data_IF_200830045891
#
_entry.id   IF_200830045891
#
_cell.length_a   1.000
_cell.length_b   1.000
_cell.length_c   1.000
_cell.angle_alpha   90.00
_cell.angle_beta   90.00
_cell.angle_gamma   90.00
#
_symmetry.space_group_name_H-M   'P 1'
#
loop_
_entity.id
_entity.type
_entity.pdbx_description
1 polymer ?
#
# COMPACT_ATOMS: atom_id res chain seq x y z
N UNK A 1 -5.43 -18.18 9.69
CA UNK A 1 -4.37 -17.74 11.73
C UNK A 1 -3.40 -16.61 11.30
N UNK A 2 -3.86 -15.88 12.48
CA UNK A 2 -3.54 -14.48 12.65
C UNK A 2 -2.74 -14.98 14.06
N UNK A 3 -0.73 -15.68 13.50
CA UNK A 3 -0.28 -15.56 14.36
C UNK A 3 0.82 -14.66 14.47
N UNK A 4 1.60 -14.86 15.87
CA UNK A 4 2.67 -13.15 15.57
C UNK A 4 4.08 -13.42 15.12
N UNK A 5 4.37 -14.54 14.64
CA UNK A 5 4.91 -15.31 13.81
C UNK A 5 5.56 -14.72 12.35
N UNK A 6 4.19 -13.98 11.99
CA UNK A 6 4.31 -12.92 10.70
C UNK A 6 4.22 -11.84 11.02
N UNK A 7 5.31 -11.01 11.21
CA UNK A 7 5.24 -9.64 11.51
C UNK A 7 4.45 -8.65 11.51
N UNK A 8 3.80 -7.25 11.67
CA UNK A 8 3.17 -6.12 12.07
C UNK A 8 2.41 -6.19 10.74
N UNK A 9 0.99 -5.88 10.50
CA UNK A 9 0.73 -5.39 9.03
C UNK A 9 1.69 -4.34 8.22
N UNK A 10 2.29 -3.92 8.45
CA UNK A 10 3.32 -2.90 7.91
C UNK A 10 4.20 -3.55 7.45
N UNK A 11 4.65 -4.36 8.35
CA UNK A 11 6.18 -5.55 8.07
C UNK A 11 6.15 -6.14 6.80
N UNK A 12 4.64 -6.67 6.73
CA UNK A 12 3.85 -7.41 5.79
C UNK A 12 3.94 -6.93 4.06
N UNK A 13 4.02 -5.42 4.43
CA UNK A 13 4.15 -4.73 2.86
C UNK A 13 5.56 -4.59 2.40
N UNK A 14 5.82 -5.68 1.57
CA UNK A 14 7.20 -5.97 1.08
C UNK A 14 7.73 -5.22 -0.22
N UNK A 15 8.85 -4.36 -0.58
CA UNK A 15 8.85 -3.82 -1.59
C UNK A 15 8.50 -4.64 -3.03
N UNK A 16 8.23 -5.71 -3.24
CA UNK A 16 7.79 -6.31 -3.97
C UNK A 16 6.14 -5.99 -4.06
N UNK A 17 5.34 -6.04 -3.42
CA UNK A 17 4.27 -5.71 -2.45
C UNK A 17 3.97 -4.12 -2.87
N UNK A 18 4.61 -3.28 -2.94
CA UNK A 18 4.77 -1.96 -3.18
C UNK A 18 4.28 -1.80 -4.36
N UNK A 19 5.85 -1.79 -5.13
CA UNK A 19 5.90 -2.14 -6.39
C UNK A 19 4.41 -2.42 -7.76
N UNK A 20 4.33 -3.87 -6.67
CA UNK A 20 2.88 -4.65 -7.84
C UNK A 20 1.78 -3.46 -7.40
N UNK A 21 1.65 -3.15 -5.98
CA UNK A 21 0.44 -2.21 -6.19
C UNK A 21 0.75 -1.25 -6.65
N UNK A 22 1.73 -0.21 -6.74
CA UNK A 22 1.77 0.98 -7.78
C UNK A 22 1.25 0.89 -8.85
N UNK A 23 1.62 -0.14 -9.70
CA UNK A 23 1.69 -0.57 -10.88
C UNK A 23 0.24 -0.85 -11.46
N UNK A 24 -0.50 -1.76 -10.50
CA UNK A 24 -1.66 -1.82 -10.70
C UNK A 24 -2.49 -0.53 -10.46
N UNK A 25 -2.37 0.36 -9.52
CA UNK A 25 -3.06 1.91 -9.31
C UNK A 25 -2.69 2.57 -11.05
N UNK A 26 -1.01 2.59 -11.33
CA UNK A 26 -1.50 3.28 -12.60
C UNK A 26 -1.80 2.91 -13.57
N UNK A 27 -2.06 1.60 -13.45
CA UNK A 27 -2.66 0.84 -14.81
C UNK A 27 -4.97 1.07 -14.85
N UNK A 28 -4.98 1.06 -13.59
CA UNK A 28 -6.16 1.80 -13.18
C UNK A 28 -6.65 2.95 -13.88
N UNK A 29 -5.78 4.33 -12.94
CA UNK A 29 -5.60 5.05 -13.73
C UNK A 29 -5.42 5.60 -15.07
N UNK A 30 -4.19 5.50 -15.69
CA UNK A 30 -4.46 5.04 -16.89
C UNK A 30 -5.86 4.73 -18.19
N UNK A 31 -6.28 3.81 -17.31
CA UNK A 31 -7.43 3.13 -18.23
C UNK A 31 -8.64 4.47 -17.91
N UNK A 32 -8.99 5.13 -16.61
CA UNK A 32 -9.73 5.86 -16.26
C UNK A 32 -9.25 7.03 -16.92
N UNK A 33 -8.28 7.58 -17.58
CA UNK A 33 -7.98 8.38 -18.56
C UNK A 33 -7.35 9.69 -17.37
N UNK A 34 -7.01 9.41 -16.11
CA UNK A 34 -7.03 10.18 -14.90
C UNK A 34 -5.60 10.37 -14.73
N UNK A 35 -5.10 11.17 -15.51
CA UNK A 35 -3.42 11.39 -15.45
C UNK A 35 -2.73 12.62 -14.43
N UNK A 36 -3.88 13.31 -14.02
CA UNK A 36 -3.57 14.05 -13.06
C UNK A 36 -3.96 14.10 -11.68
N UNK A 37 -4.05 12.65 -11.52
CA UNK A 37 -4.28 12.52 -9.37
C UNK A 37 -3.65 12.50 -8.93
N UNK A 38 -3.17 12.86 -7.58
CA UNK A 38 -2.99 12.66 -6.31
C UNK A 38 -2.93 10.93 -5.45
N UNK A 39 -2.06 10.23 -6.19
CA UNK A 39 -2.19 9.08 -5.58
C UNK A 39 -1.84 9.11 -3.63
N UNK A 40 -2.51 8.15 -3.23
CA UNK A 40 -1.62 7.72 -1.53
C UNK A 40 -2.07 6.35 -1.35
N UNK A 41 -1.31 5.76 -1.05
CA UNK A 41 -1.10 4.75 -0.30
C UNK A 41 -1.55 4.28 1.02
N UNK A 42 -2.36 3.60 1.65
CA UNK A 42 -2.88 3.48 2.87
C UNK A 42 -2.82 2.13 3.00
N UNK A 43 -1.93 1.89 4.22
CA UNK A 43 -1.93 0.06 4.86
C UNK A 43 -2.97 0.71 6.00
N UNK A 44 -4.22 -1.08 6.41
CA UNK A 44 -5.25 -0.76 7.16
C UNK A 44 -4.21 -2.35 8.00
N UNK A 45 -3.77 -1.79 8.72
CA UNK A 45 -3.52 -3.39 9.96
C UNK A 45 -4.82 -3.94 10.74
N UNK A 46 -4.83 -5.19 10.72
CA UNK A 46 -6.35 -5.83 11.52
C UNK A 46 -5.71 -7.22 12.06
N UNK A 47 -5.61 -6.51 13.48
CA UNK A 47 -5.46 -7.42 14.10
C UNK A 47 -6.18 -8.03 15.69
N UNK A 48 -6.58 -8.97 15.03
CA UNK A 48 -7.76 -9.30 16.00
C UNK A 48 -9.09 -8.36 15.78
N UNK A 49 -10.02 -7.55 16.53
CA UNK A 49 -10.82 -6.68 17.50
C UNK A 49 -9.98 -5.58 16.62
N UNK A 50 -8.66 -5.29 16.74
CA UNK A 50 -7.91 -4.01 16.61
C UNK A 50 -7.94 -4.10 15.20
N UNK A 51 -8.29 -2.38 14.64
CA UNK A 51 -8.04 -1.50 13.51
C UNK A 51 -7.27 -0.95 13.67
N UNK A 52 -6.08 -0.62 12.85
CA UNK A 52 -5.36 0.19 12.75
C UNK A 52 -5.06 1.31 11.46
N UNK A 53 -4.38 2.08 11.07
CA UNK A 53 -4.26 3.01 9.60
C UNK A 53 -3.41 3.95 9.61
N UNK A 54 -2.93 3.30 8.97
CA UNK A 54 -1.19 3.91 8.65
C UNK A 54 -1.56 4.71 7.14
N UNK A 55 -1.62 6.17 7.55
CA UNK A 55 -1.79 7.06 6.04
C UNK A 55 -0.08 7.19 5.31
N UNK A 56 -0.33 7.40 3.86
CA UNK A 56 0.24 7.84 3.17
C UNK A 56 1.59 6.39 3.22
N UNK A 57 0.89 5.00 3.98
CA UNK A 57 2.36 4.19 4.40
C UNK A 57 3.66 3.89 3.51
N UNK A 58 2.91 4.14 1.77
CA UNK A 58 4.64 4.04 0.85
C UNK A 58 3.65 5.12 -0.36
N UNK A 59 4.79 5.39 -1.21
CA UNK A 59 4.49 6.04 -2.54
C UNK A 59 5.38 5.84 -3.82
N UNK A 60 5.27 6.44 -4.87
CA UNK A 60 6.90 6.14 -5.85
C UNK A 60 7.74 7.02 -5.12
N UNK A 61 8.82 6.85 -4.73
CA UNK A 61 9.82 7.65 -4.39
C UNK A 61 10.63 8.12 -5.96
N UNK A 62 10.25 9.37 -6.13
CA UNK A 62 11.05 10.61 -7.26
C UNK A 62 12.80 10.22 -6.85
N UNK A 63 13.35 9.01 -7.48
CA UNK A 63 15.00 9.48 -7.45
C UNK A 63 15.24 10.57 -7.83
N UNK A 64 15.24 11.62 -7.54
CA UNK A 64 16.22 13.10 -7.82
C UNK A 64 17.14 12.77 -8.43
#
# INVERSE_FOLDING_TARGET
RNTPFFGSPFQSITDRKKQHIIQSAMYYLKNQKAHDVRMRFDVVGIEGEDVSVIKGAFGVEKKL
#
